data_IF_064354561803
#
_entry.id   IF_064354561803
#
_cell.length_a   1.000
_cell.length_b   1.000
_cell.length_c   1.000
_cell.angle_alpha   90.00
_cell.angle_beta   90.00
_cell.angle_gamma   90.00
#
_symmetry.space_group_name_H-M   'P 1'
#
loop_
_entity.id
_entity.type
_entity.pdbx_description
1 polymer ?
#
# COMPACT_ATOMS: atom_id res chain seq x y z
N UNK A 1 -14.88 10.53 -4.17
CA UNK A 1 -14.29 9.02 -3.61
C UNK A 1 -13.82 7.84 -4.91
N UNK A 2 -12.41 7.56 -5.16
CA UNK A 2 -11.66 6.70 -5.92
C UNK A 2 -11.29 5.67 -5.14
N UNK A 3 -11.42 4.70 -6.54
CA UNK A 3 -11.22 3.60 -6.13
C UNK A 3 -9.86 3.41 -6.36
N UNK A 4 -9.06 2.49 -5.58
CA UNK A 4 -7.71 2.05 -5.40
C UNK A 4 -7.81 0.29 -6.18
N UNK A 5 -7.25 0.40 -7.38
CA UNK A 5 -7.60 -0.35 -8.54
C UNK A 5 -6.69 -1.51 -8.38
N UNK A 6 -5.10 -1.55 -7.36
CA UNK A 6 -4.22 -2.07 -7.63
C UNK A 6 -4.87 -3.05 -6.31
N UNK A 7 -4.43 -2.47 -4.69
CA UNK A 7 -4.94 -3.14 -3.22
C UNK A 7 -6.17 -3.85 -3.85
N UNK A 8 -7.24 -3.38 -4.39
CA UNK A 8 -8.79 -4.11 -4.55
C UNK A 8 -8.59 -5.32 -5.41
N UNK A 9 -7.39 -5.35 -6.66
CA UNK A 9 -7.72 -6.62 -7.02
C UNK A 9 -6.50 -7.60 -6.89
N UNK A 10 -5.43 -7.14 -6.02
CA UNK A 10 -4.65 -8.08 -4.87
C UNK A 10 -5.89 -8.73 -3.70
N UNK A 11 -6.56 -8.13 -3.06
CA UNK A 11 -7.80 -8.85 -2.19
C UNK A 11 -8.55 -9.45 -3.03
N UNK A 12 -9.17 -9.46 -4.27
CA UNK A 12 -9.91 -10.01 -4.84
C UNK A 12 -9.11 -11.65 -5.73
N UNK A 13 -8.01 -11.39 -5.73
CA UNK A 13 -7.32 -12.71 -6.27
C UNK A 13 -6.40 -13.11 -5.50
N UNK A 14 -6.47 -12.96 -4.20
CA UNK A 14 -5.67 -13.93 -3.33
C UNK A 14 -4.16 -14.42 -3.96
N UNK A 15 -3.80 -13.19 -4.90
CA UNK A 15 -2.08 -13.21 -5.68
C UNK A 15 -1.34 -12.40 -4.91
N UNK A 16 -0.44 -12.28 -3.69
CA UNK A 16 0.48 -11.53 -3.06
C UNK A 16 1.42 -11.13 -3.94
N UNK A 17 1.76 -11.68 -5.33
CA UNK A 17 2.93 -11.17 -5.28
C UNK A 17 3.04 -10.17 -6.65
N UNK A 18 1.28 -9.72 -6.67
CA UNK A 18 1.40 -8.78 -7.67
C UNK A 18 0.82 -7.34 -6.46
N UNK A 19 0.99 -7.61 -5.08
CA UNK A 19 1.39 -6.53 -4.18
C UNK A 19 2.25 -5.75 -4.41
N UNK A 20 3.82 -6.99 -4.16
CA UNK A 20 4.94 -6.22 -4.22
C UNK A 20 5.10 -5.19 -5.75
N UNK A 21 4.58 -5.63 -6.74
CA UNK A 21 4.93 -4.96 -8.45
C UNK A 21 3.89 -3.68 -8.03
N UNK A 22 3.05 -3.70 -7.72
CA UNK A 22 1.87 -2.50 -7.73
C UNK A 22 2.84 -1.50 -6.97
N UNK A 23 3.14 -1.92 -5.83
CA UNK A 23 3.03 -0.92 -4.84
C UNK A 23 5.04 -0.16 -5.53
N UNK A 24 5.69 -1.42 -6.06
CA UNK A 24 6.78 -0.68 -6.42
C UNK A 24 7.00 0.32 -7.66
N UNK A 25 5.54 0.17 -8.61
CA UNK A 25 5.64 0.65 -9.52
C UNK A 25 5.16 2.10 -9.10
N UNK A 26 4.33 2.06 -8.08
CA UNK A 26 3.54 3.51 -7.66
C UNK A 26 4.48 4.67 -6.77
N UNK A 27 5.74 3.98 -5.97
CA UNK A 27 6.78 4.25 -5.93
C UNK A 27 7.91 4.94 -6.69
N UNK A 28 7.87 4.23 -7.72
CA UNK A 28 8.92 4.74 -9.17
C UNK A 28 8.20 5.93 -9.98
N UNK A 29 7.01 5.67 -9.88
CA UNK A 29 6.28 6.75 -10.60
C UNK A 29 6.03 7.87 -9.81
N UNK A 30 5.98 8.39 -8.88
CA UNK A 30 5.48 9.19 -7.67
C UNK A 30 6.59 9.83 -6.98
N UNK A 31 8.27 9.35 -7.02
CA UNK A 31 9.06 9.74 -6.13
C UNK A 31 9.13 10.98 -6.10
N UNK A 32 9.63 12.54 -6.77
CA UNK A 32 9.20 13.50 -7.02
C UNK A 32 7.96 14.21 -6.06
N UNK A 33 6.95 13.70 -6.57
CA UNK A 33 5.38 13.52 -5.59
C UNK A 33 5.68 13.48 -4.25
N UNK A 34 6.16 12.13 -3.49
CA UNK A 34 6.36 11.95 -2.15
C UNK A 34 7.56 12.55 -1.57
N UNK A 35 8.47 13.07 -2.10
CA UNK A 35 9.25 13.95 -1.62
C UNK A 35 9.10 15.14 -1.15
N UNK A 36 8.23 15.57 -2.31
CA UNK A 36 7.13 17.24 -1.91
C UNK A 36 6.20 17.00 -0.76
N UNK A 37 5.21 15.87 -1.03
CA UNK A 37 4.36 15.76 0.35
C UNK A 37 4.83 14.16 1.12
N UNK A 38 5.35 13.83 1.88
CA UNK A 38 5.40 12.36 2.75
C UNK A 38 4.37 12.66 3.06
N UNK A 39 3.60 12.65 3.07
CA UNK A 39 1.79 11.98 3.86
C UNK A 39 1.27 11.54 2.55
N UNK A 40 0.99 11.96 0.89
CA UNK A 40 0.93 11.09 0.28
C UNK A 40 1.68 9.61 0.12
N UNK A 41 3.01 9.91 0.35
CA UNK A 41 3.53 8.37 1.11
C UNK A 41 3.00 7.90 1.43
N UNK A 42 2.81 8.26 3.03
CA UNK A 42 1.88 7.28 3.53
C UNK A 42 0.64 6.75 3.37
N UNK A 43 -0.12 7.64 2.87
CA UNK A 43 -1.56 7.43 2.25
C UNK A 43 -1.02 6.34 1.08
N UNK A 44 -0.64 5.82 0.10
CA UNK A 44 -0.20 5.16 -0.58
C UNK A 44 0.02 4.35 -0.11
N UNK A 45 1.02 4.07 1.02
CA UNK A 45 1.41 2.91 1.54
C UNK A 45 0.27 1.98 2.36
N UNK A 46 -0.10 2.50 3.62
CA UNK A 46 -1.32 2.11 3.88
C UNK A 46 -2.53 1.34 3.44
N UNK A 47 -2.94 1.06 2.47
CA UNK A 47 -3.72 0.30 1.73
C UNK A 47 -3.07 -1.23 1.90
N UNK A 48 -1.62 -1.08 0.65
CA UNK A 48 -0.78 -2.51 0.56
C UNK A 48 -0.45 -2.74 2.08
N UNK A 49 0.13 -1.98 3.24
CA UNK A 49 0.39 -2.48 4.43
C UNK A 49 -1.11 -3.72 4.81
N UNK A 50 -2.44 -2.58 4.89
CA UNK A 50 -3.49 -3.34 5.18
C UNK A 50 -4.03 -4.90 4.18
N UNK A 51 -3.79 -4.65 3.02
CA UNK A 51 -3.63 -5.72 2.29
C UNK A 51 -3.02 -6.79 1.97
N UNK A 52 -1.55 -6.62 2.45
CA UNK A 52 -0.72 -7.84 2.58
C UNK A 52 -1.45 -8.75 4.27
N UNK A 53 -1.65 -8.13 5.14
CA UNK A 53 -1.85 -8.41 6.32
C UNK A 53 -3.20 -9.11 6.26
N UNK A 54 -4.24 -9.08 5.75
CA UNK A 54 -5.41 -9.83 5.09
C UNK A 54 -5.03 -10.74 4.42
N UNK A 55 -3.97 -10.66 3.66
CA UNK A 55 -3.19 -12.40 2.69
C UNK A 55 -2.57 -13.03 3.62
N UNK A 56 -2.54 -12.47 5.11
CA UNK A 56 -1.83 -13.41 5.23
C UNK A 56 -0.05 -13.40 5.65
N UNK A 57 0.36 -12.31 4.70
CA UNK A 57 1.73 -11.93 4.57
C UNK A 57 1.92 -10.51 6.01
N UNK A 58 3.41 -11.02 5.87
CA UNK A 58 4.35 -9.86 7.24
C UNK A 58 4.59 -8.79 6.21
N UNK A 59 4.22 -7.41 6.50
CA UNK A 59 4.02 -6.36 5.80
C UNK A 59 5.65 -6.18 5.88
N UNK A 60 6.13 -6.29 7.16
CA UNK A 60 7.37 -5.77 7.10
C UNK A 60 8.61 -6.24 5.82
N UNK A 61 8.43 -8.13 5.70
CA UNK A 61 9.01 -8.75 4.62
C UNK A 61 8.97 -8.01 3.55
N UNK A 62 7.47 -8.18 3.00
CA UNK A 62 6.77 -7.44 1.79
C UNK A 62 7.53 -5.93 1.29
N UNK A 63 7.33 -4.85 2.50
CA UNK A 63 7.98 -3.60 2.21
C UNK A 63 9.39 -3.43 2.31
N UNK A 64 10.08 -4.27 2.86
CA UNK A 64 11.85 -4.49 2.76
C UNK A 64 11.75 -5.24 1.35
N UNK A 65 11.08 -5.57 0.86
CA UNK A 65 11.23 -6.59 -0.46
C UNK A 65 10.93 -5.19 -1.74
N UNK A 66 10.20 -4.27 -1.37
CA UNK A 66 9.64 -3.70 -2.22
C UNK A 66 10.68 -2.17 -2.30
N UNK A 67 11.29 -2.17 -1.17
CA UNK A 67 11.80 -1.12 -0.81
C UNK A 67 13.56 -1.48 -1.01
N UNK A 68 13.94 -2.48 -1.65
CA UNK A 68 14.89 -3.06 -2.50
C UNK A 68 14.94 -2.50 -3.83
N UNK A 69 14.21 -2.23 -4.28
CA UNK A 69 13.82 -1.73 -5.65
C UNK A 69 13.33 -0.04 -5.77
N UNK A 70 12.64 0.53 -4.93
CA UNK A 70 12.78 1.41 -4.94
C UNK A 70 13.68 2.62 -4.82
N UNK A 71 13.06 3.50 -5.10
CA UNK A 71 14.04 4.86 -5.40
C UNK A 71 14.77 4.95 -4.02
N UNK A 72 16.15 5.61 -3.68
CA UNK A 72 16.52 5.43 -2.68
C UNK A 72 16.62 5.98 -1.53
N UNK A 73 15.98 7.53 -2.36
CA UNK A 73 15.25 8.20 -1.54
C UNK A 73 14.26 8.07 -0.22
N UNK A 74 13.56 6.76 -0.95
CA UNK A 74 12.12 6.51 -0.21
C UNK A 74 12.35 5.49 0.47
N UNK A 75 13.55 4.50 0.12
CA UNK A 75 13.69 3.34 0.96
C UNK A 75 13.65 3.24 2.21
N UNK A 76 13.87 4.16 3.44
CA UNK A 76 13.80 4.30 4.62
C UNK A 76 12.72 4.26 4.91
N UNK A 77 12.04 5.49 4.32
CA UNK A 77 10.49 5.62 5.16
C UNK A 77 9.69 4.42 4.81
N UNK A 78 9.89 3.47 3.30
CA UNK A 78 9.05 2.10 3.33
C UNK A 78 9.11 1.33 3.90
N UNK A 79 10.45 1.16 4.49
CA UNK A 79 10.80 0.10 5.70
C UNK A 79 10.08 0.31 6.49
N UNK A 80 10.70 1.51 6.91
CA UNK A 80 9.92 2.46 8.47
C UNK A 80 8.75 1.87 8.89
N UNK A 81 7.90 2.48 7.41
CA UNK A 81 6.46 1.97 7.51
C UNK A 81 5.51 0.70 7.80
N UNK A 82 6.18 0.11 6.78
CA UNK A 82 6.00 -1.33 6.96
C UNK A 82 6.52 -1.82 7.98
N UNK A 83 7.59 -1.45 8.97
CA UNK A 83 7.37 -1.89 10.46
C UNK A 83 5.92 -1.27 11.40
N UNK A 84 4.83 -0.88 11.23
CA UNK A 84 4.42 -0.41 11.93
C UNK A 84 2.93 -1.29 11.96
N UNK A 85 2.78 -1.84 12.88
CA UNK A 85 1.63 -2.40 13.85
C UNK A 85 0.26 -1.77 14.02
N UNK A 86 0.31 0.01 13.84
CA UNK A 86 -1.22 0.70 14.36
C UNK A 86 -1.66 1.17 12.55
N UNK A 87 -1.49 0.71 11.37
CA UNK A 87 -2.20 0.76 10.54
C UNK A 87 -3.52 -0.01 10.39
N UNK A 88 -4.04 1.24 10.74
CA UNK A 88 -6.00 0.75 9.77
C UNK A 88 -6.50 2.04 9.02
N UNK A 89 -6.86 1.46 7.71
CA UNK A 89 -7.42 1.91 6.70
C UNK A 89 -7.74 3.70 6.31
N UNK A 90 -8.96 3.54 7.76
CA UNK A 90 -9.52 4.83 8.16
C UNK A 90 -8.73 5.73 8.80
N UNK A 91 -7.85 5.52 9.48
CA UNK A 91 -7.01 6.58 9.98
C UNK A 91 -5.96 6.71 8.71
N UNK A 92 -6.28 6.45 7.77
CA UNK A 92 -5.23 7.20 6.48
C UNK A 92 -6.53 7.38 5.47
N UNK A 93 -7.74 8.09 5.72
CA UNK A 93 -8.65 8.14 4.87
C UNK A 93 -9.32 6.94 4.01
N UNK A 94 -8.90 5.97 4.45
CA UNK A 94 -9.95 4.79 3.11
C UNK A 94 -10.80 4.06 4.28
N UNK A 95 -11.94 3.47 3.30
CA UNK A 95 -12.70 2.80 3.56
C UNK A 95 -12.61 1.31 3.13
N UNK A 96 -12.94 0.41 3.34
CA UNK A 96 -12.54 -1.03 3.30
C UNK A 96 -14.18 -1.70 3.02
N UNK A 97 -14.77 -1.57 1.77
CA UNK A 97 -16.04 -1.81 1.70
C UNK A 97 -15.82 -3.58 1.04
N UNK A 98 -17.18 -4.31 1.92
CA UNK A 98 -17.41 -5.42 1.39
C UNK A 98 -18.03 -5.62 0.37
N UNK A 99 -18.04 -6.19 -0.74
CA UNK A 99 -18.65 -6.27 -1.91
C UNK A 99 -19.32 -7.54 -2.48
N UNK A 100 -19.99 -7.53 -3.61
CA UNK A 100 -20.25 -8.93 -4.64
C UNK A 100 -19.03 -9.57 -4.92
N UNK A 101 -18.04 -9.19 -5.12
CA UNK A 101 -17.04 -9.27 -6.03
C UNK A 101 -15.59 -9.35 -4.69
N UNK A 102 -15.80 -9.19 -3.53
CA UNK A 102 -15.24 -9.50 -2.49
C UNK A 102 -14.36 -7.58 -2.23
N UNK A 103 -13.73 -7.33 -1.14
CA UNK A 103 -13.78 -6.19 -0.68
C UNK A 103 -12.87 -5.05 -1.43
N UNK A 104 -13.11 -4.33 -1.61
CA UNK A 104 -12.45 -2.66 -2.21
C UNK A 104 -11.87 -1.59 -0.93
N UNK A 105 -11.22 -1.15 -1.65
CA UNK A 105 -10.65 -0.14 -1.25
C UNK A 105 -11.21 1.41 -1.95
N UNK A 106 -11.47 2.08 -0.60
CA UNK A 106 -12.38 3.16 -1.56
C UNK A 106 -11.72 4.74 -0.61
N UNK A 107 -10.63 5.76 -1.81
CA UNK A 107 -10.16 6.59 -0.88
C UNK A 107 -11.41 7.77 -0.62
N UNK A 108 -11.41 8.79 0.85
CA UNK A 108 -12.51 9.57 1.50
C UNK A 108 -12.21 10.59 1.16
N UNK A 109 -10.82 10.97 1.28
CA UNK A 109 -9.89 12.20 1.17
C UNK A 109 -10.08 12.96 -0.67
#
# INVERSE_FOLDING_TARGET
MKRLAGPTRVLRSGNPGALTSGLLNLLLEGEHEYLRDPRELMLTLAPYHHCARRLGEEPSELFDLVAAGAPVTLRDAVRTFGRRDDIEPESFGFAVVETADGPEYIRLL
#
